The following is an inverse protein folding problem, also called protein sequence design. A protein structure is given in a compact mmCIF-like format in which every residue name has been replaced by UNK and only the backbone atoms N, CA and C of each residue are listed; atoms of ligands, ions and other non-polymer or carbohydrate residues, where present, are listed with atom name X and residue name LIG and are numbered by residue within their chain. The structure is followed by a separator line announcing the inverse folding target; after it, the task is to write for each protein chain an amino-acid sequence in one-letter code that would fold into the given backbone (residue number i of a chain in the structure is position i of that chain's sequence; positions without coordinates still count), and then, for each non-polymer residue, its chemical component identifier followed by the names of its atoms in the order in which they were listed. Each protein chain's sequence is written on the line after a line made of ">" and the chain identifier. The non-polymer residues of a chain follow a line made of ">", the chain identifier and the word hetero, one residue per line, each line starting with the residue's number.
data_IF_135949683053
#
_entry.id   IF_135949683053
#
_cell.length_a   1.000
_cell.length_b   1.000
_cell.length_c   1.000
_cell.angle_alpha   90.00
_cell.angle_beta   90.00
_cell.angle_gamma   90.00
#
_symmetry.space_group_name_H-M   'P 1'
#
loop_
_entity.id
_entity.type
_entity.pdbx_description
1 polymer ?
#
# COMPACT_ATOMS: atom_id res chain seq x y z
N UNK A 1 15.14 34.31 -56.55
CA UNK A 1 14.23 33.65 -56.38
C UNK A 1 13.67 33.08 -54.67
N UNK A 2 12.55 34.08 -54.96
CA UNK A 2 11.56 34.18 -53.85
C UNK A 2 11.59 32.08 -52.93
N UNK A 3 11.99 32.37 -52.09
CA UNK A 3 12.19 31.19 -51.56
C UNK A 3 10.64 30.30 -51.02
N UNK A 4 11.04 29.16 -51.35
CA UNK A 4 9.31 28.06 -51.29
C UNK A 4 8.73 28.71 -49.88
N UNK A 5 9.63 29.12 -48.83
CA UNK A 5 9.50 29.39 -47.61
C UNK A 5 8.38 30.17 -47.62
N UNK A 6 9.11 31.68 -48.31
CA UNK A 6 7.50 32.66 -48.80
C UNK A 6 5.88 32.41 -48.98
N UNK A 7 6.19 30.79 -49.35
CA UNK A 7 4.35 30.33 -49.82
C UNK A 7 3.97 30.17 -48.59
N UNK A 8 4.30 29.73 -47.31
CA UNK A 8 3.78 29.10 -46.31
C UNK A 8 2.79 29.83 -45.23
N UNK A 9 3.40 31.32 -45.48
CA UNK A 9 2.54 32.39 -44.82
C UNK A 9 1.30 32.48 -45.26
N UNK A 10 1.13 32.77 -47.21
CA UNK A 10 0.02 33.51 -48.06
C UNK A 10 -0.31 32.03 -47.85
N UNK A 11 -0.24 30.64 -48.11
CA UNK A 11 -0.98 29.95 -48.15
C UNK A 11 -1.12 29.92 -46.34
N UNK A 12 -1.06 29.69 -45.58
CA UNK A 12 -1.35 30.11 -44.36
C UNK A 12 -3.06 31.34 -44.34
N UNK A 13 -2.86 32.10 -44.83
CA UNK A 13 -3.77 33.21 -44.80
C UNK A 13 -4.74 33.22 -45.47
N UNK A 14 -4.80 32.60 -46.96
CA UNK A 14 -5.90 31.68 -47.93
C UNK A 14 -6.62 30.69 -47.33
N UNK A 15 -6.11 29.79 -46.50
CA UNK A 15 -6.91 29.00 -45.67
C UNK A 15 -7.31 28.52 -44.43
N UNK A 16 -7.37 30.10 -43.93
CA UNK A 16 -7.56 30.15 -42.40
C UNK A 16 -8.00 29.20 -41.23
N UNK A 17 -9.55 29.27 -42.00
CA UNK A 17 -10.76 28.17 -41.55
C UNK A 17 -10.36 26.65 -41.24
N UNK A 18 -9.65 26.25 -42.66
CA UNK A 18 -9.56 24.83 -42.60
C UNK A 18 -8.02 24.37 -41.74
N UNK A 19 -7.19 25.40 -41.40
CA UNK A 19 -5.91 25.40 -40.60
C UNK A 19 -6.29 25.29 -39.20
N UNK A 20 -7.50 26.51 -38.78
CA UNK A 20 -8.16 26.37 -37.58
C UNK A 20 -8.64 25.27 -37.21
N UNK A 21 -9.52 24.53 -38.17
CA UNK A 21 -10.02 23.15 -37.57
C UNK A 21 -8.97 21.85 -38.13
N UNK A 22 -8.21 22.11 -38.83
CA UNK A 22 -6.92 21.04 -38.36
C UNK A 22 -6.37 21.06 -37.06
N UNK A 23 -5.96 22.42 -36.69
CA UNK A 23 -4.90 22.50 -35.32
C UNK A 23 -6.22 22.57 -34.19
N UNK A 24 -7.35 22.47 -34.33
CA UNK A 24 -8.38 22.22 -32.97
C UNK A 24 -8.79 20.53 -32.94
N UNK A 25 -8.47 19.76 -34.03
CA UNK A 25 -8.37 18.64 -34.27
C UNK A 25 -7.02 17.90 -33.68
N UNK A 26 -6.27 18.26 -33.97
CA UNK A 26 -4.83 18.14 -32.87
C UNK A 26 -4.66 17.78 -31.97
N UNK A 27 -5.43 19.56 -31.10
CA UNK A 27 -5.57 20.03 -29.54
C UNK A 27 -6.34 18.92 -29.20
N UNK A 28 -7.61 18.59 -29.66
CA UNK A 28 -8.49 17.55 -29.16
C UNK A 28 -8.11 16.41 -29.23
N UNK A 29 -7.11 16.14 -29.95
CA UNK A 29 -6.90 14.71 -29.98
C UNK A 29 -5.88 14.36 -29.02
N UNK A 30 -4.69 15.43 -28.85
CA UNK A 30 -3.94 15.68 -28.35
C UNK A 30 -4.19 15.36 -26.67
N UNK A 31 -5.25 16.11 -26.09
CA UNK A 31 -6.02 16.23 -25.07
C UNK A 31 -6.47 14.88 -24.33
N UNK A 32 -7.32 13.97 -25.66
CA UNK A 32 -7.85 12.92 -25.17
C UNK A 32 -6.92 11.91 -25.08
N UNK A 33 -5.83 11.87 -25.74
CA UNK A 33 -4.44 10.98 -25.56
C UNK A 33 -4.19 11.23 -23.73
N UNK A 34 -4.19 12.19 -23.73
CA UNK A 34 -3.59 12.73 -22.71
C UNK A 34 -4.51 12.39 -21.55
N UNK A 35 -5.89 12.20 -21.53
CA UNK A 35 -6.44 11.77 -20.41
C UNK A 35 -6.65 10.66 -20.49
N UNK A 36 -6.99 9.51 -21.41
CA UNK A 36 -6.81 8.26 -21.34
C UNK A 36 -5.82 7.62 -20.47
N UNK A 37 -4.66 8.00 -21.27
CA UNK A 37 -3.61 7.85 -20.11
C UNK A 37 -3.22 7.80 -18.77
N UNK A 38 -3.87 9.25 -18.31
CA UNK A 38 -4.16 9.83 -16.99
C UNK A 38 -5.06 8.99 -15.85
N UNK A 39 -6.03 8.61 -17.06
CA UNK A 39 -7.19 8.18 -16.32
C UNK A 39 -6.57 6.76 -15.68
N UNK A 40 -6.05 5.72 -16.54
CA UNK A 40 -5.33 4.47 -16.45
C UNK A 40 -4.44 5.03 -15.28
N UNK A 41 -3.53 5.75 -14.95
CA UNK A 41 -2.41 5.82 -13.85
C UNK A 41 -3.46 6.15 -12.61
N UNK A 42 -4.35 6.89 -12.74
CA UNK A 42 -5.07 7.14 -11.61
C UNK A 42 -5.76 6.16 -11.09
N UNK A 43 -6.21 4.94 -12.15
CA UNK A 43 -7.30 3.94 -11.89
C UNK A 43 -6.13 3.05 -10.93
N UNK A 44 -4.89 2.84 -11.49
CA UNK A 44 -3.72 1.69 -10.79
C UNK A 44 -3.73 2.36 -9.47
N UNK A 45 -2.95 3.90 -9.51
CA UNK A 45 -2.79 4.28 -8.16
C UNK A 45 -4.11 4.43 -7.18
N UNK A 46 -5.61 4.44 -7.59
CA UNK A 46 -6.25 4.13 -6.65
C UNK A 46 -6.73 2.56 -5.99
N UNK A 47 -6.50 1.60 -7.08
CA UNK A 47 -6.35 0.29 -6.56
C UNK A 47 -5.07 -0.06 -5.39
N UNK A 48 -4.05 0.35 -5.96
CA UNK A 48 -2.85 0.54 -4.92
C UNK A 48 -3.17 1.03 -3.32
N UNK A 49 -3.65 2.55 -3.74
CA UNK A 49 -3.85 2.58 -2.12
C UNK A 49 -5.41 1.67 -1.70
N UNK A 50 -6.03 1.04 -2.01
CA UNK A 50 -7.17 0.48 -1.79
C UNK A 50 -6.44 -0.96 -1.38
N UNK A 51 -5.60 -1.39 -1.86
CA UNK A 51 -5.03 -2.65 -1.64
C UNK A 51 -3.83 -2.42 -0.37
N UNK A 52 -3.10 -1.61 -0.37
CA UNK A 52 -2.15 -0.90 0.96
C UNK A 52 -3.01 -0.84 2.20
N UNK A 53 -4.48 -0.35 2.01
CA UNK A 53 -5.81 -0.09 3.14
C UNK A 53 -5.86 -1.08 3.75
N UNK A 54 -6.27 -2.20 2.53
CA UNK A 54 -7.20 -3.77 3.12
C UNK A 54 -6.19 -4.75 3.52
N UNK A 55 -4.54 -4.90 3.06
CA UNK A 55 -3.62 -5.67 3.33
C UNK A 55 -2.37 -5.67 3.70
N UNK A 56 -1.94 -4.35 3.76
CA UNK A 56 -0.94 -3.63 4.29
C UNK A 56 -0.29 -3.21 3.45
N UNK A 57 1.10 -2.31 3.48
CA UNK A 57 2.12 -1.81 2.33
C UNK A 57 3.27 -2.59 2.78
N UNK A 58 3.15 -3.58 2.68
CA UNK A 58 4.40 -4.41 2.53
C UNK A 58 4.54 -5.68 1.23
N UNK A 59 5.53 -6.35 0.82
CA UNK A 59 6.07 -7.34 -0.27
C UNK A 59 5.95 -8.54 0.21
N UNK A 60 7.01 -8.90 1.28
CA UNK A 60 6.82 -10.03 1.43
C UNK A 60 6.53 -10.16 3.53
N UNK A 61 6.45 -11.17 3.51
CA UNK A 61 6.18 -11.67 5.29
C UNK A 61 6.69 -13.16 5.59
N UNK A 62 7.78 -12.90 6.43
CA UNK A 62 8.43 -14.48 6.96
C UNK A 62 8.02 -14.22 7.90
N UNK A 63 7.54 -15.96 8.36
CA UNK A 63 7.23 -16.53 9.50
C UNK A 63 8.24 -17.09 10.04
N UNK A 64 8.23 -16.66 11.41
CA UNK A 64 9.20 -17.46 12.72
C UNK A 64 10.76 -17.17 12.44
N UNK A 65 11.00 -16.31 11.45
CA UNK A 65 12.30 -15.28 10.80
C UNK A 65 13.33 -16.04 12.63
N UNK A 66 14.74 -15.95 12.45
CA UNK A 66 15.49 -16.17 12.80
C UNK A 66 15.77 -14.48 13.38
N UNK A 67 16.32 -13.44 14.80
CA UNK A 67 16.88 -12.74 14.46
C UNK A 67 17.85 -11.94 13.98
N UNK A 68 18.96 -12.92 13.56
CA UNK A 68 20.19 -12.62 12.83
C UNK A 68 19.32 -12.23 11.19
N UNK A 69 18.41 -13.63 10.97
CA UNK A 69 17.95 -13.06 9.29
C UNK A 69 17.40 -11.84 9.26
N UNK A 70 16.14 -11.45 10.48
CA UNK A 70 15.51 -9.68 10.37
C UNK A 70 16.76 -9.00 10.55
N UNK A 71 18.21 -9.04 11.51
CA UNK A 71 18.61 -8.24 11.16
C UNK A 71 19.55 -7.73 10.00
N UNK A 72 19.77 -9.07 9.59
CA UNK A 72 20.79 -8.87 7.89
C UNK A 72 19.33 -8.93 6.71
N UNK A 73 18.51 -9.15 7.01
CA UNK A 73 17.54 -8.51 5.93
C UNK A 73 17.28 -6.75 6.16
N UNK A 74 17.13 -6.37 7.38
CA UNK A 74 16.68 -5.18 7.60
C UNK A 74 18.63 -4.30 7.05
N UNK A 75 19.28 -4.71 7.09
CA UNK A 75 20.12 -4.03 6.50
C UNK A 75 20.68 -3.98 5.56
N UNK A 76 19.95 -4.88 4.53
CA UNK A 76 19.86 -4.57 3.01
C UNK A 76 19.69 -2.91 1.95
N UNK A 77 20.01 -2.95 1.78
CA UNK A 77 19.68 -1.24 0.83
C UNK A 77 19.00 -1.41 -0.21
N UNK A 78 18.47 -3.18 -0.68
CA UNK A 78 17.31 -3.00 -1.04
C UNK A 78 15.69 -2.87 -0.27
N UNK A 79 16.10 -3.10 0.81
CA UNK A 79 14.46 -3.03 1.29
C UNK A 79 14.58 -1.49 2.41
N UNK A 80 13.42 -1.13 2.07
CA UNK A 80 12.80 0.30 2.89
C UNK A 80 12.56 0.14 4.34
N UNK A 81 11.65 -0.58 3.81
CA UNK A 81 11.00 -0.81 5.86
C UNK A 81 11.25 -2.72 5.95
N UNK A 82 11.57 -2.58 7.45
CA UNK A 82 11.36 -3.87 8.09
C UNK A 82 10.46 -3.83 9.50
N UNK A 83 9.93 -4.87 9.87
CA UNK A 83 8.67 -4.30 11.10
C UNK A 83 8.57 -5.90 11.74
N UNK A 84 8.97 -5.97 12.47
CA UNK A 84 8.39 -7.08 14.07
C UNK A 84 7.43 -7.12 14.42
N UNK A 85 6.55 -8.31 13.54
CA UNK A 85 5.09 -8.37 14.73
C UNK A 85 4.90 -9.91 14.97
N UNK A 86 4.01 -9.67 16.63
CA UNK A 86 3.84 -10.84 16.79
C UNK A 86 2.36 -10.71 17.98
N UNK A 87 1.85 -11.42 17.99
CA UNK A 87 0.31 -11.05 19.43
C UNK A 87 -0.30 -12.79 19.79
N UNK A 88 -0.66 -12.63 21.05
CA UNK A 88 -1.02 -13.07 21.94
C UNK A 88 -2.79 -12.77 21.90
N UNK A 89 -3.48 -14.42 22.31
CA UNK A 89 -4.88 -14.71 22.32
C UNK A 89 -5.19 -14.50 20.94
N UNK A 90 -5.09 -14.67 20.11
CA UNK A 90 -5.75 -14.70 18.70
C UNK A 90 -6.87 -14.94 18.45
N UNK A 91 -6.86 -16.71 19.15
CA UNK A 91 -7.81 -17.66 18.86
C UNK A 91 -8.96 -17.49 20.64
N UNK A 92 -8.77 -16.07 21.40
CA UNK A 92 -9.74 -15.68 22.26
C UNK A 92 -10.12 -17.24 23.13
N UNK A 93 -8.86 -17.88 23.37
CA UNK A 93 -9.02 -19.22 23.94
C UNK A 93 -8.46 -18.80 25.58
N UNK A 94 -7.55 -17.78 26.05
CA UNK A 94 -7.36 -17.38 26.90
C UNK A 94 -8.02 -16.33 27.74
N UNK A 95 -7.96 -16.23 29.26
CA UNK A 95 -8.64 -15.44 29.84
C UNK A 95 -7.67 -14.05 29.76
N UNK A 96 -7.25 -13.31 28.13
CA UNK A 96 -7.42 -11.57 28.48
C UNK A 96 -8.31 -10.61 28.73
N UNK A 97 -8.07 -9.91 29.21
CA UNK A 97 -9.33 -9.25 29.71
C UNK A 97 -8.76 -7.57 29.96
N UNK A 98 -9.53 -6.67 29.25
CA UNK A 98 -9.23 -5.12 29.50
C UNK A 98 -10.65 -4.68 30.03
N UNK A 99 -10.45 -4.43 31.42
CA UNK A 99 -11.84 -3.78 31.77
C UNK A 99 -13.26 -4.35 31.72
N UNK A 100 -12.93 -6.01 31.79
CA UNK A 100 -14.26 -7.12 31.91
C UNK A 100 -14.23 -7.06 30.22
N UNK A 101 -13.57 -6.53 29.17
CA UNK A 101 -14.03 -7.56 27.71
C UNK A 101 -12.50 -8.47 27.20
N UNK A 102 -12.61 -9.30 26.48
CA UNK A 102 -11.92 -10.18 25.65
C UNK A 102 -10.57 -9.00 25.50
N UNK A 103 -9.52 -9.17 25.48
CA UNK A 103 -8.64 -8.94 24.75
C UNK A 103 -7.38 -9.50 23.64
N UNK A 104 -7.09 -8.90 22.42
CA UNK A 104 -5.91 -9.38 21.98
C UNK A 104 -4.29 -8.62 21.91
N UNK A 105 -3.54 -9.15 22.54
CA UNK A 105 -2.60 -8.43 23.08
C UNK A 105 -1.86 -8.59 21.70
N UNK A 106 -0.99 -7.75 20.83
CA UNK A 106 -0.03 -7.48 19.63
C UNK A 106 1.09 -6.68 19.99
N UNK A 107 2.31 -7.06 19.92
CA UNK A 107 3.56 -6.20 19.77
C UNK A 107 3.91 -6.34 18.25
N UNK A 108 4.82 -4.91 18.32
CA UNK A 108 5.49 -4.98 17.26
C UNK A 108 6.70 -3.80 17.05
N UNK A 109 7.23 -3.50 16.32
CA UNK A 109 7.68 -2.31 15.80
C UNK A 109 7.37 -0.91 15.92
N UNK A 110 7.76 -0.12 15.49
CA UNK A 110 6.65 1.22 15.11
C UNK A 110 6.32 1.36 13.85
N UNK A 111 7.21 0.98 12.85
CA UNK A 111 7.11 0.68 11.61
C UNK A 111 5.58 -0.01 11.05
N UNK A 112 5.04 -0.90 12.11
CA UNK A 112 3.48 -1.64 11.77
C UNK A 112 2.31 -0.35 11.62
N UNK A 113 2.46 0.44 12.35
CA UNK A 113 1.55 1.30 12.90
C UNK A 113 1.47 2.38 11.72
N UNK A 114 2.84 2.61 11.17
CA UNK A 114 3.04 4.12 10.82
C UNK A 114 3.66 3.70 9.00
N UNK A 115 3.88 2.65 9.10
CA UNK A 115 4.74 2.59 7.65
C UNK A 115 3.68 0.93 6.82
N UNK A 116 3.70 -0.21 7.67
CA UNK A 116 3.09 -1.14 7.16
C UNK A 116 1.67 -1.04 6.28
N UNK A 117 0.62 -0.53 7.89
CA UNK A 117 -0.54 -0.46 8.32
C UNK A 117 -1.20 0.90 7.90
N UNK A 118 -0.19 2.27 8.19
CA UNK A 118 -0.45 3.42 8.32
C UNK A 118 -1.95 3.32 9.16
N UNK A 119 -2.04 3.15 10.34
CA UNK A 119 -3.64 3.13 11.30
C UNK A 119 -3.28 3.89 12.27
N UNK A 120 -2.20 4.48 12.78
CA UNK A 120 -2.05 5.53 13.62
C UNK A 120 -3.09 6.43 13.50
N UNK A 121 -4.09 6.58 14.42
CA UNK A 121 -5.15 7.87 14.23
C UNK A 121 -5.07 8.96 15.07
N UNK A 122 -4.82 8.25 16.65
CA UNK A 122 -4.50 9.77 17.48
C UNK A 122 -3.87 8.90 18.77
N UNK A 123 -2.42 10.35 19.25
CA UNK A 123 -1.88 10.41 19.94
C UNK A 123 -0.22 9.61 19.43
N UNK A 124 0.34 8.51 20.02
CA UNK A 124 1.63 7.87 19.59
C UNK A 124 1.93 6.55 19.57
N UNK A 125 2.77 5.87 19.12
CA UNK A 125 3.23 4.81 19.51
C UNK A 125 3.75 4.77 20.55
N UNK A 126 3.69 3.51 21.21
CA UNK A 126 3.95 3.22 22.66
C UNK A 126 5.84 3.20 22.63
N UNK A 127 6.19 4.22 23.39
CA UNK A 127 7.84 4.03 23.51
C UNK A 127 8.59 3.41 25.42
N UNK A 128 7.23 3.61 25.88
CA UNK A 128 8.00 3.06 27.19
C UNK A 128 7.67 1.83 27.39
N UNK A 129 8.01 0.91 28.37
CA UNK A 129 7.36 -0.01 28.70
C UNK A 129 5.89 -0.79 29.18
N UNK A 130 5.44 0.66 29.96
CA UNK A 130 4.30 0.79 30.69
C UNK A 130 3.31 1.45 29.89
N UNK A 131 3.62 1.82 28.46
CA UNK A 131 2.53 2.21 27.55
C UNK A 131 2.12 1.45 26.60
N UNK A 132 0.32 1.61 26.12
CA UNK A 132 -0.10 0.58 25.56
C UNK A 132 -0.50 1.66 24.49
N UNK A 133 -0.83 0.90 23.70
CA UNK A 133 -1.87 1.97 22.43
C UNK A 133 -3.07 0.48 22.22
N UNK A 134 -4.68 1.54 22.01
CA UNK A 134 -5.65 0.55 21.75
C UNK A 134 -6.60 0.86 20.47
N UNK A 135 -6.68 -0.01 19.85
CA UNK A 135 -7.72 -0.21 18.73
C UNK A 135 -8.77 1.12 18.96
N UNK A 136 -9.31 1.49 17.73
CA UNK A 136 -9.96 2.77 17.93
C UNK A 136 -11.93 2.27 18.09
N UNK A 137 -11.53 0.54 17.95
CA UNK A 137 -13.07 0.32 18.41
C UNK A 137 -12.97 0.59 19.63
N UNK A 138 -11.84 0.00 20.60
CA UNK A 138 -11.64 0.11 22.42
C UNK A 138 -11.99 0.86 22.16
N UNK A 139 -11.77 2.11 21.92
CA UNK A 139 -11.94 3.50 22.34
C UNK A 139 -13.38 3.78 22.29
N UNK A 140 -14.03 3.58 21.75
CA UNK A 140 -15.42 3.89 21.16
C UNK A 140 -16.18 2.90 22.48
N UNK A 141 -16.12 1.39 22.46
CA UNK A 141 -16.31 0.71 23.49
C UNK A 141 -16.27 0.55 24.97
N UNK A 142 -14.94 1.64 25.24
CA UNK A 142 -14.99 1.30 26.56
C UNK A 142 -14.70 2.77 27.13
N UNK A 143 -14.84 4.17 26.03
CA UNK A 143 -15.38 5.82 26.38
C UNK A 143 -13.69 6.06 27.19
N UNK A 144 -12.10 5.22 26.38
CA UNK A 144 -11.16 5.72 27.30
C UNK A 144 -10.57 6.80 25.98
N UNK A 145 -9.72 7.32 26.90
CA UNK A 145 -8.78 8.41 26.86
C UNK A 145 -7.56 8.53 27.28
N UNK A 146 -6.58 9.11 26.08
CA UNK A 146 -5.11 9.06 25.76
C UNK A 146 -4.88 9.48 27.57
N UNK A 147 -3.59 8.86 27.62
CA UNK A 147 -3.30 9.31 29.04
C UNK A 147 -3.63 8.37 30.68
N UNK A 148 -4.78 7.64 30.13
CA UNK A 148 -5.74 7.21 31.30
C UNK A 148 -4.32 5.49 31.85
N UNK A 149 -4.92 5.68 32.97
CA UNK A 149 -4.23 4.06 33.20
C UNK A 149 -5.48 3.17 33.08
N UNK A 150 -4.47 2.31 32.80
CA UNK A 150 -6.10 0.53 31.98
C UNK A 150 -5.03 -0.38 32.96
N UNK A 151 -5.48 -1.55 33.32
CA UNK A 151 -5.00 -3.16 33.97
C UNK A 151 -5.31 -4.10 32.52
N UNK A 152 -4.09 -4.44 32.20
CA UNK A 152 -4.35 -5.68 31.60
C UNK A 152 -4.77 -6.86 32.34
N UNK A 153 -5.58 -7.33 32.78
CA UNK A 153 -5.28 -9.05 33.28
C UNK A 153 -5.11 -10.16 32.23
N UNK A 154 -4.54 -11.02 32.80
CA UNK A 154 -3.95 -12.22 32.07
C UNK A 154 -3.55 -13.63 32.71
N UNK A 155 -3.72 -14.31 32.41
CA UNK A 155 -3.51 -15.40 32.83
C UNK A 155 -1.99 -15.30 34.10
N UNK A 156 -0.67 -14.80 33.57
CA UNK A 156 0.21 -14.72 34.58
C UNK A 156 0.17 -13.58 35.44
N UNK A 157 -0.97 -12.58 35.20
CA UNK A 157 -1.33 -11.66 36.38
C UNK A 157 -1.87 -10.15 35.51
N UNK A 158 -1.86 -9.48 36.56
CA UNK A 158 -2.16 -7.67 36.49
C UNK A 158 -0.83 -7.30 35.59
N UNK A 159 -1.05 -6.26 34.50
CA UNK A 159 -0.16 -5.40 34.19
C UNK A 159 -1.04 -4.46 34.05
N UNK A 160 -0.20 -3.50 34.48
CA UNK A 160 -0.84 -1.86 34.75
C UNK A 160 -0.14 -1.38 33.51
N UNK A 161 -0.89 -0.21 32.31
CA UNK A 161 -0.51 0.30 31.21
C UNK A 161 -0.95 1.99 31.48
N UNK A 162 -0.02 2.80 30.61
CA UNK A 162 -0.61 4.44 30.01
C UNK A 162 -1.31 4.29 28.54
N UNK A 163 -2.21 4.63 28.33
CA UNK A 163 -2.85 4.61 27.25
C UNK A 163 -2.47 5.73 26.78
N UNK A 164 -1.23 5.03 25.34
CA UNK A 164 -0.65 6.28 24.55
C UNK A 164 -1.00 7.23 23.42
N UNK A 165 -2.37 6.05 22.74
CA UNK A 165 -2.57 6.69 21.39
C UNK A 165 -3.87 6.03 21.49
N UNK A 166 -4.64 5.86 20.17
CA UNK A 166 -5.55 5.02 19.41
C UNK A 166 -5.20 4.87 17.95
N UNK A 167 -5.33 3.32 17.77
CA UNK A 167 -5.45 2.95 15.89
C UNK A 167 -5.31 1.88 15.89
N UNK A 168 -4.91 1.21 14.85
CA UNK A 168 -4.58 -0.39 14.42
C UNK A 168 -5.98 -1.35 14.52
N UNK A 169 -7.30 -1.00 13.85
CA UNK A 169 -8.40 -1.94 13.95
C UNK A 169 -7.93 -2.78 13.03
N UNK A 170 -7.66 -4.12 13.83
CA UNK A 170 -7.89 -5.40 13.19
C UNK A 170 -8.94 -6.22 13.20
N UNK A 171 -9.22 -6.91 12.09
CA UNK A 171 -10.26 -7.75 11.09
C UNK A 171 -11.13 -8.70 12.57
N UNK A 172 -10.12 -9.06 13.54
CA UNK A 172 -10.62 -9.81 14.55
C UNK A 172 -11.43 -8.88 15.40
N UNK A 173 -10.92 -7.50 15.59
CA UNK A 173 -11.94 -6.54 16.56
C UNK A 173 -12.72 -5.70 16.13
N UNK A 174 -12.90 -5.73 14.67
CA UNK A 174 -14.02 -4.63 13.86
C UNK A 174 -15.19 -5.32 14.35
N UNK A 175 -15.99 -6.19 14.48
CA UNK A 175 -17.06 -7.00 14.42
C UNK A 175 -17.55 -7.86 15.78
N UNK A 176 -17.00 -7.31 17.01
CA UNK A 176 -17.02 -7.87 18.42
C UNK A 176 -17.16 -7.01 19.42
N UNK A 177 -17.09 -7.51 20.60
CA UNK A 177 -16.45 -6.78 22.03
C UNK A 177 -15.62 -7.05 22.16
N UNK A 178 -14.22 -7.17 21.55
CA UNK A 178 -12.97 -7.17 21.87
C UNK A 178 -11.69 -5.92 21.56
N UNK A 179 -11.28 -5.93 22.85
CA UNK A 179 -10.47 -5.06 22.93
C UNK A 179 -9.00 -4.94 22.13
N UNK A 180 -8.64 -4.51 21.21
CA UNK A 180 -7.30 -4.71 20.56
C UNK A 180 -5.63 -4.16 21.48
N UNK A 181 -5.09 -4.51 21.47
CA UNK A 181 -3.81 -3.81 22.22
C UNK A 181 -2.73 -3.99 21.89
N UNK A 182 -1.71 -3.05 21.87
CA UNK A 182 -0.83 -2.84 20.52
C UNK A 182 0.63 -2.33 21.85
N UNK A 183 1.16 -3.16 21.87
CA UNK A 183 2.91 -3.06 22.81
C UNK A 183 3.67 -2.90 21.68
N UNK A 184 4.76 -1.90 22.34
CA UNK A 184 6.15 -1.95 21.58
C UNK A 184 7.03 -3.78 21.88
N UNK A 185 7.70 -3.65 20.89
CA UNK A 185 8.13 -4.69 20.99
C UNK A 185 8.48 -5.28 22.39
N UNK A 186 9.93 -4.56 22.66
CA UNK A 186 10.20 -5.43 23.85
C UNK A 186 9.40 -5.28 25.34
N UNK A 187 8.33 -4.28 25.27
CA UNK A 187 6.96 -4.78 26.42
C UNK A 187 6.47 -6.32 26.05
N UNK A 188 6.04 -6.14 25.09
CA UNK A 188 5.53 -7.34 24.50
C UNK A 188 6.41 -8.77 24.66
N UNK A 189 7.53 -8.41 24.76
CA UNK A 189 8.34 -9.77 25.17
C UNK A 189 8.48 -10.13 26.37
N UNK A 190 9.02 -8.85 26.78
CA UNK A 190 8.21 -8.85 28.45
C UNK A 190 6.88 -9.42 28.79
N UNK A 191 6.00 -9.22 28.59
CA UNK A 191 4.83 -9.87 28.88
C UNK A 191 4.42 -11.22 28.49
N UNK A 192 4.98 -11.92 26.84
CA UNK A 192 5.08 -12.99 26.38
C UNK A 192 5.94 -14.13 27.41
N UNK A 193 7.20 -13.79 27.87
CA UNK A 193 7.74 -14.45 28.62
C UNK A 193 6.90 -14.38 30.15
N UNK A 194 6.42 -13.27 30.68
CA UNK A 194 5.75 -13.78 31.84
C UNK A 194 4.71 -14.47 31.50
N UNK A 195 3.86 -15.07 30.75
CA UNK A 195 2.75 -15.86 30.26
C UNK A 195 3.79 -17.39 29.91
N UNK A 196 4.51 -17.52 29.59
CA UNK A 196 5.72 -18.34 29.47
C UNK A 196 5.04 -18.79 27.59
N UNK A 197 4.69 -17.74 27.04
CA UNK A 197 4.21 -18.27 25.79
C UNK A 197 5.36 -18.00 24.92
N UNK A 198 5.92 -19.28 23.86
CA UNK A 198 6.58 -19.20 22.56
C UNK A 198 6.44 -17.95 21.70
N UNK A 199 6.94 -17.15 21.46
CA UNK A 199 6.97 -16.47 20.63
C UNK A 199 7.21 -17.04 19.19
N UNK A 200 6.10 -16.71 18.16
CA UNK A 200 6.33 -16.73 17.01
C UNK A 200 6.32 -15.65 15.78
N UNK A 201 7.35 -14.53 15.45
CA UNK A 201 7.16 -13.49 15.44
C UNK A 201 6.98 -13.83 13.51
N UNK A 202 6.17 -12.61 12.87
CA UNK A 202 6.06 -12.58 11.95
C UNK A 202 6.89 -11.40 11.33
N UNK A 203 7.93 -11.41 10.14
CA UNK A 203 9.08 -9.79 10.17
C UNK A 203 8.08 -9.85 8.44
N UNK A 204 7.42 -8.09 8.83
CA UNK A 204 6.92 -7.88 7.09
C UNK A 204 8.09 -6.67 6.34
N UNK A 205 8.32 -7.20 5.40
CA UNK A 205 9.37 -7.06 4.58
C UNK A 205 8.85 -5.89 3.28
N UNK A 206 9.03 -4.22 3.19
CA UNK A 206 8.91 -3.99 2.45
C UNK A 206 10.03 -3.19 1.51
N UNK A 207 10.12 -3.20 0.13
CA UNK A 207 11.19 -3.41 -0.91
C UNK A 207 11.38 -1.49 -1.50
N UNK A 208 12.00 -1.14 -1.70
CA UNK A 208 12.14 0.08 -2.63
C UNK A 208 10.88 -0.63 -3.85
N UNK A 209 10.22 0.86 -4.55
CA UNK A 209 9.35 0.20 -6.00
C UNK A 209 10.14 0.46 -6.84
N UNK A 210 11.77 0.87 -6.83
CA UNK A 210 12.46 1.42 -7.62
C UNK A 210 13.15 0.03 -8.23
N UNK A 211 13.30 -1.04 -7.84
CA UNK A 211 14.06 -2.29 -8.38
C UNK A 211 13.03 -3.54 -8.11
N UNK A 212 13.76 -4.31 -8.80
CA UNK A 212 13.21 -5.83 -9.84
C UNK A 212 12.87 -6.92 -8.53
N UNK A 213 11.61 -6.43 -7.81
CA UNK A 213 11.19 -7.35 -6.15
C UNK A 213 11.30 -8.41 -6.40
N UNK A 214 10.63 -9.31 -7.36
CA UNK A 214 10.87 -10.66 -7.50
C UNK A 214 11.80 -11.10 -7.74
N UNK A 215 13.11 -10.14 -8.31
CA UNK A 215 14.39 -11.03 -8.31
C UNK A 215 14.73 -10.92 -6.96
N UNK A 216 14.58 -9.65 -6.03
CA UNK A 216 14.81 -9.89 -4.67
C UNK A 216 14.43 -11.22 -3.96
N UNK A 217 13.49 -11.06 -4.01
CA UNK A 217 12.59 -12.38 -3.51
C UNK A 217 12.75 -13.66 -4.05
N UNK A 218 13.37 -14.35 -4.83
CA UNK A 218 14.12 -15.14 -5.64
C UNK A 218 15.23 -15.47 -4.75
N UNK A 219 16.58 -13.94 -5.02
CA UNK A 219 17.43 -14.41 -3.82
C UNK A 219 17.69 -14.67 -2.63
N UNK A 220 16.70 -14.11 -1.64
CA UNK A 220 16.35 -13.91 -0.25
C UNK A 220 15.59 -15.56 -0.41
N UNK A 221 14.98 -16.09 -0.70
CA UNK A 221 14.66 -17.33 -0.86
C UNK A 221 15.79 -18.57 -1.05
N UNK A 222 16.23 -18.51 -1.70
CA UNK A 222 18.46 -18.95 -2.33
C UNK A 222 19.08 -18.84 -1.31
N UNK A 223 19.21 -17.43 -0.79
CA UNK A 223 20.10 -17.47 0.19
C UNK A 223 19.86 -17.64 1.81
N UNK A 224 18.40 -17.55 1.89
CA UNK A 224 18.16 -18.06 3.58
C UNK A 224 17.36 -19.03 3.84
N UNK A 225 17.10 -19.81 2.53
CA UNK A 225 16.45 -21.35 2.19
C UNK A 225 14.44 -21.26 2.61
N UNK A 226 14.29 -19.59 2.55
CA UNK A 226 12.74 -19.93 2.73
C UNK A 226 11.88 -20.69 1.75
N UNK A 227 10.72 -21.00 2.12
CA UNK A 227 9.85 -21.84 1.65
C UNK A 227 8.45 -20.84 1.54
N UNK A 228 7.35 -21.76 0.39
CA UNK A 228 6.50 -21.09 0.17
C UNK A 228 5.51 -21.51 1.80
N UNK A 229 5.73 -22.03 2.87
CA UNK A 229 5.78 -22.04 4.23
C UNK A 229 5.48 -20.92 5.11
N UNK A 230 7.23 -20.52 4.88
CA UNK A 230 8.03 -19.56 5.68
C UNK A 230 8.02 -18.20 5.25
N UNK A 231 8.01 -18.25 3.96
CA UNK A 231 7.59 -16.76 3.05
C UNK A 231 6.53 -16.66 2.28
N UNK A 232 5.84 -15.51 2.56
CA UNK A 232 4.26 -14.93 2.19
C UNK A 232 4.21 -13.98 1.33
N UNK A 233 4.20 -14.02 -0.01
CA UNK A 233 4.39 -12.55 -0.62
C UNK A 233 2.96 -12.05 -0.84
N UNK A 234 3.18 -10.95 -0.23
CA UNK A 234 1.62 -9.66 -1.13
C UNK A 234 1.28 -9.64 -2.17
N UNK A 235 0.62 -10.40 -2.84
CA UNK A 235 0.37 -10.64 -4.49
C UNK A 235 -0.01 -9.46 -4.61
N UNK A 236 -1.18 -9.22 -4.42
CA UNK A 236 -2.48 -8.02 -4.58
C UNK A 236 -1.61 -6.56 -4.71
N UNK A 237 -0.62 -6.45 -4.13
CA UNK A 237 0.52 -5.29 -4.32
C UNK A 237 1.56 -5.45 -5.09
N UNK A 238 2.21 -6.28 -4.84
CA UNK A 238 3.42 -7.19 -6.29
C UNK A 238 2.18 -7.06 -7.67
N UNK A 239 1.12 -7.09 -7.77
CA UNK A 239 0.51 -7.28 -9.11
C UNK A 239 0.36 -5.72 -9.68
N UNK A 240 0.42 -4.95 -8.62
CA UNK A 240 0.49 -3.30 -8.88
C UNK A 240 1.70 -2.54 -9.11
N UNK A 241 2.53 -2.96 -9.04
CA UNK A 241 3.93 -2.53 -8.76
C UNK A 241 4.63 -3.15 -10.17
N UNK A 242 5.21 -1.39 -10.62
CA UNK A 242 5.65 -1.37 -11.94
C UNK A 242 6.25 -2.15 -12.90
N UNK A 243 6.90 -3.25 -12.18
CA UNK A 243 7.73 -4.46 -13.01
C UNK A 243 6.97 -6.04 -13.02
N UNK A 244 5.43 -5.52 -12.65
CA UNK A 244 4.70 -7.01 -12.56
C UNK A 244 4.30 -7.53 -13.59
N UNK A 245 4.12 -8.10 -14.33
CA UNK A 245 3.14 -9.24 -15.20
C UNK A 245 1.66 -9.11 -14.95
N UNK A 246 1.36 -8.57 -13.92
CA UNK A 246 -0.24 -8.63 -13.42
C UNK A 246 -1.21 -8.27 -14.54
N UNK A 247 -2.14 -8.69 -14.80
CA UNK A 247 -3.04 -8.78 -15.87
C UNK A 247 -4.08 -7.77 -15.85
N UNK A 248 -4.19 -7.27 -13.94
CA UNK A 248 -5.02 -5.88 -14.25
C UNK A 248 -4.18 -4.93 -14.84
N UNK A 249 -2.35 -4.63 -14.27
CA UNK A 249 -1.80 -3.15 -14.59
C UNK A 249 -1.57 -3.80 -16.34
N UNK A 250 -1.52 -4.49 -16.72
CA UNK A 250 -1.50 -5.18 -18.18
C UNK A 250 -3.00 -4.85 -18.85
N UNK A 251 -4.10 -5.22 -18.63
CA UNK A 251 -5.32 -4.63 -19.00
C UNK A 251 -5.33 -3.72 -19.22
N UNK A 252 -5.14 -2.64 -18.24
CA UNK A 252 -5.29 -1.05 -18.24
C UNK A 252 -4.71 -0.53 -18.99
N UNK A 253 -3.92 -0.68 -19.18
CA UNK A 253 -2.47 0.10 -20.51
C UNK A 253 -3.01 -0.70 -21.79
N UNK A 254 -3.53 -2.10 -21.85
CA UNK A 254 -3.84 -2.58 -23.38
C UNK A 254 -5.29 -1.43 -23.81
N UNK A 255 -5.90 -1.33 -23.05
CA UNK A 255 -7.34 -0.95 -23.30
C UNK A 255 -7.09 0.70 -23.36
N UNK A 256 -6.10 1.37 -22.69
CA UNK A 256 -5.85 2.84 -22.70
C UNK A 256 -4.95 2.81 -24.68
N UNK A 257 -4.24 1.73 -24.52
CA UNK A 257 -3.28 1.62 -25.86
C UNK A 257 -4.48 1.43 -27.19
N UNK A 258 -5.31 0.70 -26.93
CA UNK A 258 -6.67 0.64 -27.74
C UNK A 258 -7.67 1.98 -27.77
N UNK A 259 -7.59 2.33 -26.77
CA UNK A 259 -8.57 3.57 -27.00
C UNK A 259 -7.39 4.99 -28.10
N UNK A 260 -5.96 4.51 -27.85
CA UNK A 260 -5.14 6.23 -28.46
C UNK A 260 -5.12 5.39 -29.89
N UNK A 261 -5.37 4.49 -30.47
CA UNK A 261 -5.52 3.88 -31.52
C UNK A 261 -6.58 4.06 -32.49
N UNK A 262 -7.39 4.25 -31.43
CA UNK A 262 -9.15 4.72 -31.92
C UNK A 262 -8.74 5.78 -32.19
N UNK A 263 -8.74 7.02 -31.12
CA UNK A 263 -8.48 8.51 -31.28
C UNK A 263 -7.45 8.95 -32.16
N UNK A 264 -6.22 8.19 -32.74
CA UNK A 264 -5.25 8.73 -33.34
C UNK A 264 -5.77 8.52 -35.27
N UNK A 265 -6.81 7.05 -35.36
CA UNK A 265 -7.49 6.63 -36.84
C UNK A 265 -8.27 8.42 -36.56
N UNK A 266 -9.45 8.27 -35.40
CA UNK A 266 -10.56 9.77 -35.96
C UNK A 266 -9.53 10.57 -36.13
N UNK A 267 -8.92 10.88 -35.74
CA UNK A 267 -7.50 12.35 -36.08
C UNK A 267 -7.60 12.37 -37.49
N UNK A 268 -6.95 11.39 -37.86
CA UNK A 268 -5.87 11.24 -39.21
C UNK A 268 -7.29 11.32 -40.27
N UNK A 269 -8.45 10.73 -40.05
CA UNK A 269 -9.73 10.42 -40.76
C UNK A 269 -10.25 11.78 -40.88
N UNK A 270 -10.63 12.85 -39.91
CA UNK A 270 -10.84 14.04 -39.97
C UNK A 270 -10.01 15.21 -40.52
N UNK A 271 -8.43 14.74 -40.63
CA UNK A 271 -7.48 15.44 -41.33
C UNK A 271 -7.59 14.75 -42.49
N UNK A 272 -7.68 13.74 -43.04
CA UNK A 272 -8.09 13.18 -44.15
C UNK A 272 -9.49 14.00 -44.81
N UNK A 273 -10.46 13.74 -43.93
CA UNK A 273 -11.66 14.46 -44.96
C UNK A 273 -11.37 15.71 -45.58
N UNK A 274 -10.84 16.68 -44.31
CA UNK A 274 -10.62 18.11 -44.27
C UNK A 274 -9.47 18.27 -45.48
N UNK A 275 -9.20 17.36 -45.61
CA UNK A 275 -8.41 17.53 -46.78
C UNK A 275 -9.11 17.26 -48.21
N UNK A 276 -9.90 16.41 -48.53
CA UNK A 276 -10.18 15.46 -49.15
C UNK A 276 -11.65 16.24 -50.09
N UNK A 277 -12.53 17.39 -49.03
CA UNK A 277 -13.14 17.49 -49.18
C UNK A 277 -12.61 19.02 -50.44
N UNK A 278 -11.60 18.41 -51.29
CA UNK A 278 -10.83 20.01 -51.72
C UNK A 278 -10.92 19.39 -53.58
N UNK A 279 -11.81 18.45 -53.74
CA UNK A 279 -11.60 17.64 -55.21
C UNK A 279 -12.94 17.43 -55.56
N UNK A 280 -14.09 18.55 -54.73
CA UNK A 280 -14.85 17.94 -55.28
C UNK A 280 -15.82 19.64 -55.56
N UNK A 281 -15.09 20.71 -55.21
CA UNK A 281 -14.95 22.17 -55.72
C UNK A 281 -13.92 22.21 -56.84
#
# INVERSE_FOLDING_TARGET
>A
MKSYLSLIPISAKVRKRQNRMTMLCIIISVLLVTMIFSMADMAIRMEKTRVIKEHGNWHIMLKEPSEQQIEQIAQRTDVMTSSRYDGLNFDLSEDYTINGKSCVIVGGDNAILTEIYDNLTEGRYPTKENEILLSNRSKELLSLKIGEAITVHTPAGDFGYTISGFGGDVTITTDADIVGAFLNWDSFQSLAKAEGSKLAPVCFVRFYENIHIRKVIAELRKTYGFTDETLSENTALLGLTGFSSDSYVMGMYLVAAILFVLVLAAGVFMIAGSLNSRTAE
#
